data_IF_608592398216
#
_entry.id   IF_608592398216
#
_cell.length_a   1.000
_cell.length_b   1.000
_cell.length_c   1.000
_cell.angle_alpha   90.00
_cell.angle_beta   90.00
_cell.angle_gamma   90.00
#
_symmetry.space_group_name_H-M   'P 1'
#
loop_
_entity.id
_entity.type
_entity.pdbx_description
1 polymer ?
#
# COMPACT_ATOMS: atom_id res chain seq x y z
N UNK A 1 0.96 -2.29 15.61
CA UNK A 1 0.46 -1.09 15.23
C UNK A 1 0.87 -0.49 14.05
N UNK A 2 -0.46 -0.05 13.63
CA UNK A 2 -0.78 0.53 11.91
C UNK A 2 -0.70 1.69 12.19
N UNK A 3 0.24 2.89 11.33
CA UNK A 3 0.00 4.10 10.78
C UNK A 3 -0.57 4.38 9.34
N UNK A 4 -1.44 4.76 8.94
CA UNK A 4 -1.53 5.41 7.30
C UNK A 4 -1.54 6.86 6.99
N UNK A 5 -1.58 7.39 6.09
CA UNK A 5 -0.93 8.72 5.82
C UNK A 5 -1.58 8.89 4.73
N UNK A 6 -2.71 9.86 4.09
CA UNK A 6 -3.44 9.75 2.28
C UNK A 6 -3.31 11.33 2.16
N UNK A 7 -3.31 11.74 1.13
CA UNK A 7 -3.10 13.19 0.61
C UNK A 7 -4.00 13.96 1.42
N UNK A 8 -5.41 13.53 1.37
CA UNK A 8 -6.29 14.74 2.34
C UNK A 8 -6.45 14.64 3.21
N UNK A 9 -5.72 13.90 4.26
CA UNK A 9 -5.16 13.82 5.83
C UNK A 9 -3.88 15.47 5.82
N UNK A 10 -3.15 14.59 4.54
CA UNK A 10 -2.16 16.29 4.55
C UNK A 10 -2.96 17.51 3.70
N UNK A 11 -3.76 18.07 3.25
CA UNK A 11 -4.12 19.26 2.92
C UNK A 11 -5.61 19.29 4.33
N UNK A 12 -5.87 18.42 4.24
CA UNK A 12 -6.80 19.26 6.19
C UNK A 12 -6.02 19.86 7.12
N UNK A 13 -4.88 19.18 7.12
CA UNK A 13 -3.62 19.84 7.64
C UNK A 13 -2.89 20.70 7.71
N UNK A 14 -2.77 21.22 5.86
CA UNK A 14 -2.28 22.27 5.34
C UNK A 14 -3.52 22.92 5.60
N UNK A 15 -4.59 23.09 5.37
CA UNK A 15 -5.83 24.31 5.65
C UNK A 15 -6.17 24.78 6.73
N UNK A 16 -5.81 23.64 7.97
CA UNK A 16 -6.11 24.37 9.32
C UNK A 16 -4.40 25.09 9.45
N UNK A 17 -3.21 24.59 9.23
CA UNK A 17 -2.23 25.36 9.24
C UNK A 17 -2.52 27.16 8.32
N UNK A 18 -3.10 26.91 7.12
CA UNK A 18 -3.13 27.72 6.70
C UNK A 18 -4.28 28.61 6.69
N UNK A 19 -5.35 28.30 7.83
CA UNK A 19 -6.11 28.72 8.45
C UNK A 19 -6.04 30.16 9.41
N UNK A 20 -4.88 30.17 9.47
CA UNK A 20 -4.05 30.88 10.30
C UNK A 20 -3.74 32.37 9.75
N UNK A 21 -3.93 32.17 8.27
CA UNK A 21 -3.60 33.13 8.19
C UNK A 21 -5.01 33.86 7.29
N UNK A 22 -5.49 35.00 7.50
CA UNK A 22 -6.88 35.49 6.64
C UNK A 22 -6.80 35.70 5.41
N UNK A 23 -7.22 34.70 4.82
CA UNK A 23 -7.90 34.66 3.05
C UNK A 23 -9.00 35.36 2.94
N UNK A 24 -9.26 36.48 2.56
CA UNK A 24 -10.93 36.73 2.17
C UNK A 24 -11.25 35.96 0.85
N UNK A 25 -12.23 35.72 0.73
CA UNK A 25 -13.37 35.33 -0.27
C UNK A 25 -13.43 33.42 -0.64
N UNK A 26 -14.40 32.77 -0.10
CA UNK A 26 -15.28 31.53 -0.85
C UNK A 26 -16.39 31.75 -0.69
N UNK A 27 -17.40 32.51 -1.65
CA UNK A 27 -18.49 32.06 -1.85
C UNK A 27 -19.13 30.75 -2.48
N UNK A 28 -20.26 30.01 -1.43
CA UNK A 28 -20.86 29.23 -2.66
C UNK A 28 -19.96 27.68 -2.78
N UNK A 29 -20.68 26.73 -2.43
CA UNK A 29 -20.92 25.35 -3.00
C UNK A 29 -22.36 25.26 -1.76
N UNK A 30 -23.31 24.55 -2.56
CA UNK A 30 -24.21 23.95 -1.56
C UNK A 30 -24.31 22.31 -0.94
N UNK A 31 -23.27 21.60 -0.49
CA UNK A 31 -23.24 20.37 -0.33
C UNK A 31 -22.42 19.83 0.43
N UNK A 32 -21.95 20.63 1.60
CA UNK A 32 -21.67 20.28 2.98
C UNK A 32 -21.71 21.38 4.10
N UNK A 33 -22.43 21.53 5.12
CA UNK A 33 -22.29 22.49 5.97
C UNK A 33 -20.86 22.20 6.85
N UNK A 34 -20.67 24.09 7.26
CA UNK A 34 -19.09 23.60 7.85
C UNK A 34 -19.02 22.85 8.88
N UNK A 35 -19.75 22.38 9.46
CA UNK A 35 -20.13 20.84 10.84
C UNK A 35 -19.62 19.72 10.08
N UNK A 36 -20.24 19.58 9.38
CA UNK A 36 -20.11 17.91 8.42
C UNK A 36 -19.16 17.85 8.12
N UNK A 37 -18.18 19.22 7.33
CA UNK A 37 -16.60 19.49 7.20
C UNK A 37 -15.64 19.44 8.14
N UNK A 38 -16.02 19.71 9.22
CA UNK A 38 -15.62 19.60 10.28
C UNK A 38 -15.32 18.22 10.90
N UNK A 39 -15.76 17.69 10.89
CA UNK A 39 -16.23 16.31 11.53
C UNK A 39 -15.77 15.05 10.55
N UNK A 40 -15.90 15.41 8.70
CA UNK A 40 -15.02 14.42 7.97
C UNK A 40 -13.48 14.67 7.96
N UNK A 41 -13.15 15.67 8.63
CA UNK A 41 -11.43 16.57 8.51
C UNK A 41 -11.24 15.75 9.95
N UNK A 42 -11.78 15.80 11.44
CA UNK A 42 -11.85 15.00 12.19
C UNK A 42 -11.35 13.42 12.21
N UNK A 43 -12.22 13.00 11.41
CA UNK A 43 -12.14 11.37 11.13
C UNK A 43 -12.06 10.69 10.01
N UNK A 44 -10.73 11.60 9.68
CA UNK A 44 -10.49 11.10 7.63
C UNK A 44 -10.28 9.46 7.59
N UNK A 45 -10.45 8.75 8.90
CA UNK A 45 -10.32 7.33 8.43
C UNK A 45 -11.30 6.52 9.06
N UNK A 46 -12.38 7.62 8.79
CA UNK A 46 -13.89 6.77 9.07
C UNK A 46 -14.65 6.95 7.60
N UNK A 47 -13.79 7.45 6.67
CA UNK A 47 -14.60 8.09 5.20
C UNK A 47 -13.41 7.27 4.10
N UNK A 48 -13.85 5.62 3.63
CA UNK A 48 -12.99 5.21 2.65
C UNK A 48 -13.02 6.02 1.55
N UNK A 49 -12.43 7.14 0.99
CA UNK A 49 -12.77 7.49 -0.32
C UNK A 49 -11.74 7.24 -1.51
N UNK A 50 -12.31 6.80 -2.39
CA UNK A 50 -11.52 6.05 -3.69
C UNK A 50 -10.88 6.90 -4.72
N UNK A 51 -10.62 7.75 -4.75
CA UNK A 51 -10.52 8.75 -5.46
C UNK A 51 -8.66 9.68 -4.79
N UNK A 52 -8.41 9.15 -4.38
CA UNK A 52 -7.06 9.80 -2.96
C UNK A 52 -5.69 9.09 -4.41
N UNK A 53 -5.12 10.37 -4.99
CA UNK A 53 -4.37 10.20 -5.58
C UNK A 53 -2.54 9.26 -4.83
N UNK A 54 -2.60 9.49 -3.25
CA UNK A 54 -1.55 8.68 -2.87
C UNK A 54 -1.89 8.10 -1.72
N UNK A 55 -1.34 6.53 -1.27
CA UNK A 55 -1.63 6.02 0.03
C UNK A 55 -0.39 5.72 0.50
N UNK A 56 -0.28 6.01 1.90
CA UNK A 56 1.03 5.42 2.66
C UNK A 56 0.66 4.33 3.90
N UNK A 57 0.89 3.60 3.81
CA UNK A 57 0.53 2.62 5.31
C UNK A 57 1.71 2.19 5.41
N UNK A 58 2.11 2.32 6.99
CA UNK A 58 3.30 1.87 7.71
C UNK A 58 2.73 1.04 8.87
N UNK A 59 3.59 -0.39 8.77
CA UNK A 59 2.58 -1.53 9.51
C UNK A 59 3.96 -2.16 10.39
N UNK A 60 4.07 -1.82 11.94
CA UNK A 60 5.32 -2.24 12.81
C UNK A 60 4.78 -3.35 13.18
N UNK A 61 5.13 -4.87 13.27
CA UNK A 61 4.55 -6.01 14.02
C UNK A 61 6.09 -6.38 14.91
N UNK A 62 5.44 -6.43 16.22
CA UNK A 62 6.19 -7.48 17.07
C UNK A 62 5.32 -8.89 17.50
N UNK A 63 6.23 -9.55 17.14
CA UNK A 63 6.29 -10.81 17.87
C UNK A 63 7.00 -11.45 18.95
N UNK A 64 6.86 -11.91 19.74
CA UNK A 64 7.44 -11.99 20.73
C UNK A 64 7.00 -13.80 21.17
N UNK A 65 7.98 -14.66 21.04
CA UNK A 65 7.36 -16.27 21.04
C UNK A 65 8.97 -16.65 22.26
N UNK A 66 8.53 -18.19 22.49
CA UNK A 66 9.85 -18.53 23.17
C UNK A 66 9.40 -20.18 22.49
N UNK A 67 10.45 -20.58 22.23
CA UNK A 67 10.44 -21.88 21.88
C UNK A 67 10.81 -23.21 22.76
N UNK A 68 10.64 -23.89 22.73
CA UNK A 68 10.96 -25.22 23.65
C UNK A 68 11.59 -26.33 22.97
N UNK A 69 12.69 -26.70 23.05
CA UNK A 69 13.25 -27.40 22.67
C UNK A 69 13.74 -28.16 23.60
N UNK A 70 13.40 -30.13 23.50
CA UNK A 70 13.47 -31.12 23.95
C UNK A 70 15.13 -31.87 23.78
N UNK A 71 15.80 -31.89 24.73
CA UNK A 71 17.03 -32.60 24.46
C UNK A 71 16.70 -34.49 24.76
N UNK A 72 17.84 -34.72 24.50
CA UNK A 72 17.84 -36.37 24.52
C UNK A 72 18.08 -36.29 26.16
N UNK A 73 18.76 -35.84 26.92
CA UNK A 73 18.64 -35.71 28.57
C UNK A 73 17.54 -35.35 29.06
N UNK A 74 16.74 -35.29 28.45
CA UNK A 74 15.46 -34.53 29.16
C UNK A 74 15.70 -33.09 29.68
N UNK A 75 16.81 -32.13 29.23
CA UNK A 75 16.83 -31.06 29.57
C UNK A 75 15.72 -30.41 28.54
N UNK A 76 14.79 -29.07 29.00
CA UNK A 76 14.04 -28.03 27.87
C UNK A 76 14.95 -26.78 27.92
N UNK A 77 15.80 -26.83 26.33
CA UNK A 77 16.72 -25.62 25.92
C UNK A 77 15.19 -24.63 25.61
N UNK A 78 15.23 -23.53 26.27
CA UNK A 78 14.24 -22.14 25.90
C UNK A 78 15.11 -21.60 25.38
N UNK A 79 14.92 -21.01 23.98
CA UNK A 79 14.84 -19.94 23.28
C UNK A 79 14.41 -18.89 22.55
N UNK A 80 14.26 -17.50 23.76
CA UNK A 80 13.65 -16.75 23.00
C UNK A 80 13.11 -16.29 21.80
N UNK A 81 12.24 -15.87 21.12
CA UNK A 81 12.21 -15.92 19.63
C UNK A 81 11.80 -14.06 19.48
N UNK A 82 12.43 -12.77 19.23
CA UNK A 82 12.00 -11.42 18.88
C UNK A 82 11.49 -11.38 17.54
N UNK A 83 10.59 -11.54 17.22
CA UNK A 83 10.72 -11.02 15.56
C UNK A 83 10.12 -9.97 15.47
N UNK A 84 10.87 -8.53 14.74
CA UNK A 84 10.52 -7.56 14.30
C UNK A 84 10.48 -7.08 12.96
N UNK A 85 9.19 -6.97 12.60
CA UNK A 85 9.19 -6.69 11.15
C UNK A 85 8.14 -5.14 10.87
N UNK A 86 8.31 -4.57 9.71
CA UNK A 86 7.68 -3.38 9.60
C UNK A 86 7.48 -3.55 7.95
N UNK A 87 6.42 -3.57 7.67
CA UNK A 87 5.48 -3.75 6.68
C UNK A 87 5.26 -1.93 6.39
N UNK A 88 5.86 -1.52 4.56
CA UNK A 88 5.28 -0.19 4.72
C UNK A 88 4.70 -0.94 2.95
N UNK A 89 3.70 -0.15 2.92
CA UNK A 89 2.61 -0.31 1.65
C UNK A 89 2.16 0.96 1.11
N UNK A 90 2.25 1.29 -0.04
CA UNK A 90 1.69 2.71 -0.79
C UNK A 90 1.25 2.50 -1.92
N UNK A 91 0.88 3.56 -2.34
CA UNK A 91 -0.01 3.72 -3.96
C UNK A 91 -0.10 4.70 -4.43
N UNK A 92 0.35 5.43 -5.71
CA UNK A 92 0.22 6.50 -6.21
C UNK A 92 -0.34 6.67 -7.40
N UNK A 93 -1.41 7.20 -7.22
CA UNK A 93 -2.25 7.67 -9.02
C UNK A 93 -1.04 9.11 -9.62
N UNK A 94 -0.14 8.28 -10.42
CA UNK A 94 0.73 9.22 -11.10
C UNK A 94 0.10 9.91 -12.18
N UNK A 95 -1.07 9.71 -12.37
CA UNK A 95 -1.98 9.60 -13.66
C UNK A 95 -3.50 9.72 -13.68
N UNK A 96 -4.87 9.82 -13.90
CA UNK A 96 -5.61 9.49 -13.60
C UNK A 96 -5.74 7.77 -14.47
N UNK A 97 -4.73 7.71 -15.46
CA UNK A 97 -4.85 6.69 -16.42
C UNK A 97 -3.59 5.83 -15.99
N UNK A 98 -2.71 5.97 -14.87
CA UNK A 98 -1.47 5.20 -14.09
C UNK A 98 -1.43 5.13 -12.60
N UNK A 99 -1.44 3.89 -12.28
CA UNK A 99 -1.22 3.86 -10.90
C UNK A 99 -0.29 2.67 -10.08
N UNK A 100 0.34 3.05 -9.29
CA UNK A 100 1.43 2.23 -8.91
C UNK A 100 1.37 2.00 -7.59
N UNK A 101 1.62 0.77 -7.21
CA UNK A 101 1.79 0.48 -6.20
C UNK A 101 2.85 -0.21 -5.57
N UNK A 102 3.69 -0.16 -4.09
CA UNK A 102 4.59 -0.72 -3.86
C UNK A 102 4.33 -1.23 -2.30
N UNK A 103 4.51 -2.59 -2.01
CA UNK A 103 4.83 -3.00 -0.81
C UNK A 103 5.64 -3.87 -0.40
N UNK A 104 6.35 -3.02 0.76
CA UNK A 104 8.15 -4.06 1.14
C UNK A 104 7.91 -4.41 2.51
N UNK A 105 8.48 -5.08 2.79
CA UNK A 105 8.78 -5.77 4.00
C UNK A 105 10.00 -5.54 4.34
N UNK A 106 10.27 -5.21 5.89
CA UNK A 106 11.77 -5.51 6.15
C UNK A 106 11.90 -5.68 7.87
N UNK A 107 12.48 -6.51 7.47
CA UNK A 107 13.04 -7.63 9.22
C UNK A 107 13.98 -6.81 10.09
N UNK A 108 13.82 -5.94 11.07
CA UNK A 108 14.70 -5.36 11.99
C UNK A 108 16.04 -6.10 12.62
N UNK A 109 15.83 -7.61 12.51
CA UNK A 109 16.65 -8.15 13.63
C UNK A 109 17.72 -8.55 12.08
N UNK A 110 17.11 -8.75 11.15
CA UNK A 110 18.23 -9.43 10.19
C UNK A 110 18.34 -7.87 9.22
N UNK A 111 18.56 -6.71 9.91
CA UNK A 111 18.61 -5.75 9.14
C UNK A 111 18.42 -6.03 7.49
N UNK A 112 17.39 -6.57 6.66
CA UNK A 112 17.43 -7.20 5.35
C UNK A 112 16.06 -6.69 4.76
N UNK A 113 15.45 -7.14 4.26
CA UNK A 113 14.41 -6.42 3.04
C UNK A 113 13.99 -8.47 2.93
N UNK A 114 12.85 -8.13 3.41
CA UNK A 114 11.89 -9.67 3.68
C UNK A 114 11.34 -10.06 2.19
N UNK A 115 10.76 -8.60 1.58
CA UNK A 115 9.83 -8.65 0.34
C UNK A 115 10.00 -7.62 -0.09
N UNK A 116 9.45 -7.37 -1.17
CA UNK A 116 9.58 -6.30 -1.99
C UNK A 116 8.67 -6.47 -3.00
N UNK A 117 7.47 -6.04 -3.65
CA UNK A 117 7.08 -5.89 -4.85
C UNK A 117 6.22 -4.52 -5.08
N UNK A 118 6.06 -4.23 -6.80
CA UNK A 118 6.10 -3.66 -7.46
C UNK A 118 4.62 -3.68 -8.16
N UNK A 119 3.40 -3.09 -7.96
CA UNK A 119 2.67 -3.37 -9.02
C UNK A 119 2.14 -1.83 -9.57
N UNK A 120 2.13 -1.86 -11.07
CA UNK A 120 1.80 -1.10 -12.23
C UNK A 120 0.45 -1.47 -12.65
N UNK A 121 -0.16 -0.27 -12.80
CA UNK A 121 -1.41 -0.32 -13.35
C UNK A 121 -1.72 0.57 -14.39
N UNK A 122 -2.11 0.57 -15.80
CA UNK A 122 -2.62 1.62 -16.77
C UNK A 122 -3.63 1.15 -17.60
N UNK A 123 -4.45 2.27 -17.36
CA UNK A 123 -5.65 2.00 -18.46
C UNK A 123 -5.52 2.90 -19.70
N UNK A 124 -5.65 2.06 -20.72
CA UNK A 124 -5.50 2.33 -22.48
C UNK A 124 -6.82 2.55 -22.69
N UNK A 125 -8.14 2.80 -22.13
CA UNK A 125 -9.35 3.09 -22.75
C UNK A 125 -9.99 1.70 -22.84
N UNK A 126 -9.47 0.97 -24.04
CA UNK A 126 -9.75 -0.51 -24.71
C UNK A 126 -8.91 -1.62 -23.88
N UNK A 127 -7.72 -1.12 -23.76
CA UNK A 127 -7.25 -2.46 -23.16
C UNK A 127 -6.47 -2.19 -21.57
N UNK A 128 -6.19 -2.72 -20.62
CA UNK A 128 -6.29 -2.56 -19.21
C UNK A 128 -4.51 -3.51 -18.96
N UNK A 129 -3.34 -2.87 -18.57
CA UNK A 129 -1.96 -3.20 -18.50
C UNK A 129 -1.87 -3.43 -17.24
N UNK A 130 -1.55 -4.54 -16.28
CA UNK A 130 -1.33 -5.03 -14.96
C UNK A 130 0.59 -5.48 -15.00
N UNK A 131 1.49 -5.11 -14.66
CA UNK A 131 2.98 -5.37 -14.13
C UNK A 131 3.27 -5.03 -12.90
N UNK A 132 3.13 -6.45 -12.26
CA UNK A 132 3.79 -7.24 -11.23
C UNK A 132 5.02 -7.29 -11.01
N UNK A 133 5.85 -7.00 -10.16
CA UNK A 133 7.65 -7.16 -10.04
C UNK A 133 7.33 -7.26 -8.76
N UNK A 134 8.03 -8.52 -8.28
CA UNK A 134 8.94 -8.54 -7.05
C UNK A 134 10.52 -9.09 -7.00
N UNK A 135 11.25 -7.73 -6.93
CA UNK A 135 12.23 -7.92 -7.22
C UNK A 135 12.75 -8.74 -6.07
N UNK A 136 12.98 -9.17 -4.55
CA UNK A 136 13.37 -9.57 -3.52
C UNK A 136 11.73 -10.50 -3.04
N UNK A 137 12.23 -11.56 -2.11
CA UNK A 137 11.81 -12.24 -1.69
C UNK A 137 11.41 -13.72 -2.11
N UNK A 138 11.05 -14.37 -1.91
CA UNK A 138 11.42 -16.32 -1.98
C UNK A 138 10.31 -16.43 -3.58
N UNK A 139 9.68 -16.06 -3.34
CA UNK A 139 8.65 -15.59 -5.13
C UNK A 139 9.58 -14.22 -6.07
N UNK A 140 10.53 -14.34 -6.74
CA UNK A 140 11.09 -13.26 -7.44
C UNK A 140 10.52 -13.65 -8.96
N UNK A 141 10.29 -12.69 -9.43
CA UNK A 141 9.93 -12.55 -10.92
C UNK A 141 9.18 -11.76 -11.65
N UNK A 142 8.63 -11.45 -12.21
CA UNK A 142 7.79 -10.47 -13.03
C UNK A 142 6.92 -11.02 -13.89
N UNK A 143 5.61 -10.52 -13.64
CA UNK A 143 4.13 -10.95 -14.78
C UNK A 143 3.72 -9.85 -15.33
N UNK A 144 3.56 -9.97 -16.65
CA UNK A 144 3.35 -8.90 -17.28
C UNK A 144 1.30 -9.38 -18.01
N UNK A 145 1.04 -8.36 -18.15
CA UNK A 145 -0.28 -9.01 -18.63
C UNK A 145 -1.17 -7.76 -18.96
N UNK A 146 -1.48 -7.80 -20.76
CA UNK A 146 -2.17 -6.83 -21.39
C UNK A 146 -3.62 -7.79 -21.42
N UNK A 147 -4.68 -6.71 -21.06
CA UNK A 147 -6.20 -7.50 -21.57
C UNK A 147 -7.01 -6.49 -22.14
N UNK A 148 -7.86 -6.33 -22.95
CA UNK A 148 -8.72 -6.19 -23.38
C UNK A 148 -10.01 -5.73 -22.58
N UNK A 149 -10.59 -4.60 -22.46
CA UNK A 149 -11.41 -4.32 -21.22
C UNK A 149 -12.97 -4.75 -21.81
N UNK A 150 -13.24 -4.85 -23.06
CA UNK A 150 -14.44 -5.23 -23.70
C UNK A 150 -14.74 -7.00 -24.04
N UNK A 151 -16.06 -7.14 -23.32
CA UNK A 151 -15.92 -8.66 -23.40
C UNK A 151 -16.58 -9.04 -25.10
N UNK A 152 -16.65 -8.27 -25.95
CA UNK A 152 -16.77 -8.55 -27.38
C UNK A 152 -15.39 -9.05 -27.77
N UNK A 153 -14.55 -8.61 -27.17
CA UNK A 153 -12.83 -9.17 -28.24
C UNK A 153 -12.23 -9.49 -27.12
N UNK A 154 -12.54 -10.50 -25.86
CA UNK A 154 -11.90 -11.09 -25.43
C UNK A 154 -10.54 -11.82 -25.90
N UNK A 155 -10.44 -12.27 -27.27
CA UNK A 155 -9.88 -13.33 -28.07
C UNK A 155 -8.31 -12.70 -27.96
N UNK A 156 -7.60 -11.66 -27.51
CA UNK A 156 -6.24 -11.69 -27.32
C UNK A 156 -5.90 -10.92 -26.07
N UNK A 157 -5.84 -12.09 -25.16
CA UNK A 157 -4.77 -12.37 -23.89
C UNK A 157 -4.15 -12.13 -23.58
N UNK A 158 -2.63 -11.33 -24.00
CA UNK A 158 -1.33 -11.68 -24.21
C UNK A 158 -0.68 -11.49 -22.38
N UNK A 159 -0.47 -12.68 -21.79
CA UNK A 159 -0.08 -12.88 -20.78
C UNK A 159 1.64 -13.32 -20.83
N UNK A 160 2.51 -12.61 -20.29
CA UNK A 160 3.74 -12.60 -20.38
C UNK A 160 4.15 -12.58 -18.97
N UNK A 161 4.82 -13.86 -18.21
CA UNK A 161 5.53 -14.46 -17.12
C UNK A 161 7.13 -14.47 -16.54
N UNK A 162 7.70 -14.46 -16.07
CA UNK A 162 8.70 -14.80 -15.85
C UNK A 162 8.90 -15.24 -14.68
N UNK A 163 8.83 -16.44 -14.14
CA UNK A 163 9.28 -16.93 -12.86
C UNK A 163 10.57 -17.25 -12.21
N UNK A 164 10.89 -17.45 -11.09
CA UNK A 164 12.49 -17.37 -10.88
C UNK A 164 12.87 -19.23 -11.22
N UNK A 165 11.67 -20.00 -11.73
CA UNK A 165 12.05 -21.46 -11.99
C UNK A 165 11.77 -21.46 -13.42
N UNK A 166 12.15 -20.48 -14.11
CA UNK A 166 12.27 -20.43 -15.73
C UNK A 166 14.06 -20.55 -15.97
N UNK A 167 15.15 -20.72 -15.26
CA UNK A 167 16.17 -20.53 -15.64
C UNK A 167 16.72 -22.33 -16.24
#
# INVERSE_FOLDING_TARGET
MSYSINSKKLQSMRKERNALEPSPDLEGTPYCTEEEKLEVLDNPDMYLDWNNPWSLSVTYNLTLGKSYRYLTNWEVLETPNYVHTINLRGDISVTPKWKVGFNTNYDIEKYELSYTQLNIYRDLHCWEMRFNWTPLGAQKGWNFTINAKSSLLQDLKLTRKKDFRDY
#
